data_IF_797708441676
#
_entry.id   IF_797708441676
#
_cell.length_a   1.000
_cell.length_b   1.000
_cell.length_c   1.000
_cell.angle_alpha   90.00
_cell.angle_beta   90.00
_cell.angle_gamma   90.00
#
_symmetry.space_group_name_H-M   'P 1'
#
loop_
_entity.id
_entity.type
_entity.pdbx_description
1 polymer ?
#
# COMPACT_ATOMS: atom_id res chain seq x y z
N UNK A 1 14.47 -82.13 12.88
CA UNK A 1 15.20 -81.56 14.03
C UNK A 1 14.90 -80.12 14.42
N UNK A 2 14.18 -80.07 15.85
CA UNK A 2 13.68 -79.16 16.73
C UNK A 2 13.75 -77.98 16.45
N UNK A 3 12.81 -77.41 16.26
CA UNK A 3 12.03 -76.44 17.86
C UNK A 3 12.55 -75.33 18.59
N UNK A 4 12.13 -74.27 18.28
CA UNK A 4 11.30 -73.13 19.18
C UNK A 4 11.69 -72.54 20.14
N UNK A 5 11.78 -71.22 20.53
CA UNK A 5 11.53 -70.51 21.84
C UNK A 5 12.98 -69.98 22.46
N UNK A 6 13.11 -68.86 22.70
CA UNK A 6 12.31 -68.20 23.86
C UNK A 6 12.71 -66.87 23.88
N UNK A 7 12.09 -65.88 24.43
CA UNK A 7 12.16 -64.84 25.42
C UNK A 7 13.54 -64.94 26.41
N UNK A 8 13.59 -63.57 27.11
CA UNK A 8 12.85 -62.72 28.38
C UNK A 8 14.67 -62.41 28.85
N UNK A 9 14.04 -60.73 29.28
CA UNK A 9 14.51 -60.53 30.34
C UNK A 9 15.86 -59.90 30.95
N UNK A 10 16.84 -58.91 31.41
CA UNK A 10 16.99 -58.40 32.67
C UNK A 10 17.61 -57.44 33.17
N UNK A 11 17.74 -56.24 34.06
CA UNK A 11 18.09 -55.31 34.64
C UNK A 11 19.54 -55.48 35.33
N UNK A 12 20.36 -55.16 35.73
CA UNK A 12 21.23 -55.09 36.63
C UNK A 12 22.40 -54.13 37.16
N UNK A 13 22.65 -53.39 38.12
CA UNK A 13 23.26 -52.14 38.09
C UNK A 13 25.36 -52.07 38.76
N UNK A 14 25.27 -51.03 39.12
CA UNK A 14 26.80 -50.93 39.66
C UNK A 14 27.92 -50.64 39.26
N UNK A 15 28.98 -49.47 38.96
CA UNK A 15 29.03 -48.64 40.32
C UNK A 15 30.31 -48.08 39.98
N UNK A 16 30.51 -46.45 40.01
CA UNK A 16 31.51 -45.92 40.10
C UNK A 16 31.74 -44.42 40.36
N UNK A 17 32.14 -44.12 41.12
CA UNK A 17 32.29 -42.16 41.95
C UNK A 17 33.46 -41.91 42.06
N UNK A 18 33.30 -40.59 41.34
CA UNK A 18 33.74 -39.34 41.85
C UNK A 18 33.71 -37.91 41.67
N UNK A 19 34.14 -36.86 42.52
CA UNK A 19 33.61 -35.97 43.34
C UNK A 19 34.39 -34.43 42.37
N UNK A 20 33.27 -34.02 42.69
CA UNK A 20 33.30 -32.09 42.82
C UNK A 20 33.19 -31.48 41.39
N UNK A 21 32.37 -30.16 41.53
CA UNK A 21 32.31 -29.10 42.45
C UNK A 21 30.99 -28.10 41.95
N UNK A 22 30.18 -27.65 42.80
CA UNK A 22 29.27 -26.98 42.89
C UNK A 22 29.67 -25.23 42.11
N UNK A 23 29.53 -23.92 41.80
CA UNK A 23 27.70 -23.56 41.87
C UNK A 23 27.69 -23.13 40.80
N UNK A 24 26.50 -22.35 40.73
CA UNK A 24 25.55 -21.44 39.51
C UNK A 24 25.78 -20.28 38.77
N UNK A 25 25.56 -20.10 37.44
CA UNK A 25 25.17 -18.91 36.66
C UNK A 25 24.37 -18.88 36.31
N UNK A 26 23.65 -17.28 36.10
CA UNK A 26 21.95 -17.18 35.90
C UNK A 26 22.06 -17.07 34.87
N UNK A 27 21.19 -17.81 33.57
CA UNK A 27 20.93 -17.44 32.07
C UNK A 27 19.85 -16.25 32.50
N UNK A 28 19.95 -14.89 32.48
CA UNK A 28 19.46 -13.75 31.84
C UNK A 28 18.18 -14.34 30.65
N UNK A 29 17.33 -14.26 31.12
CA UNK A 29 15.73 -14.77 29.92
C UNK A 29 15.95 -12.58 29.57
N UNK A 30 16.14 -13.30 28.32
CA UNK A 30 16.25 -12.13 27.29
C UNK A 30 15.33 -12.08 27.03
N UNK A 31 14.23 -11.66 27.20
CA UNK A 31 12.31 -11.00 26.65
C UNK A 31 12.83 -10.39 25.28
N UNK A 32 12.85 -10.85 24.16
CA UNK A 32 12.09 -10.08 22.91
C UNK A 32 11.12 -9.35 23.24
N UNK A 33 10.99 -8.42 22.78
CA UNK A 33 9.80 -7.63 23.06
C UNK A 33 10.11 -7.48 21.56
N UNK A 34 8.82 -8.50 20.57
CA UNK A 34 8.56 -8.13 19.67
C UNK A 34 7.88 -7.43 19.37
N UNK A 35 8.15 -6.04 19.06
CA UNK A 35 7.42 -4.73 18.84
C UNK A 35 6.55 -5.06 17.59
N UNK A 36 5.16 -6.08 17.26
CA UNK A 36 3.99 -6.38 16.88
C UNK A 36 4.01 -4.93 16.15
N UNK A 37 4.56 -4.92 14.81
CA UNK A 37 3.73 -4.33 13.52
C UNK A 37 2.76 -4.07 13.81
N UNK A 38 1.66 -2.96 14.22
CA UNK A 38 0.10 -3.51 14.29
C UNK A 38 -0.20 -3.88 12.95
N UNK A 39 -0.62 -4.68 12.64
CA UNK A 39 -1.73 -5.26 11.30
C UNK A 39 -2.35 -4.10 11.01
N UNK A 40 -2.44 -3.74 10.09
CA UNK A 40 -3.35 -2.58 9.91
C UNK A 40 -4.97 -3.77 9.47
N UNK A 41 -5.85 -3.47 10.07
CA UNK A 41 -7.04 -3.43 9.69
C UNK A 41 -8.17 -2.58 9.52
N UNK A 42 -8.12 -2.75 8.15
CA UNK A 42 -9.29 -1.62 7.41
C UNK A 42 -10.63 -1.40 7.70
N UNK A 43 -10.90 -2.70 8.57
CA UNK A 43 -12.07 -2.56 9.32
C UNK A 43 -12.33 -1.78 10.33
N UNK A 44 -11.73 -1.35 10.85
CA UNK A 44 -10.89 -0.73 12.16
C UNK A 44 -11.58 0.85 11.82
N UNK A 45 -10.99 1.52 10.62
CA UNK A 45 -10.91 2.26 9.89
C UNK A 45 -13.02 3.20 10.17
N UNK A 46 -13.60 2.13 10.47
CA UNK A 46 -14.81 2.54 10.82
C UNK A 46 -15.88 2.34 11.66
N UNK A 47 -14.89 1.78 12.91
CA UNK A 47 -15.03 1.94 14.08
C UNK A 47 -14.83 3.66 14.78
N UNK A 48 -16.45 3.58 15.62
CA UNK A 48 -16.19 4.74 16.26
C UNK A 48 -16.41 4.43 17.78
N UNK A 49 -15.52 4.72 18.63
CA UNK A 49 -14.13 5.72 18.20
C UNK A 49 -13.19 4.55 17.40
N UNK A 50 -12.46 5.08 16.81
CA UNK A 50 -10.77 4.60 16.36
C UNK A 50 -10.49 3.14 17.45
N UNK A 51 -9.55 1.90 17.21
CA UNK A 51 -8.72 1.61 17.91
C UNK A 51 -8.13 2.57 18.85
N UNK A 52 -7.57 2.84 20.03
CA UNK A 52 -6.74 3.23 20.60
C UNK A 52 -5.30 3.07 20.35
N UNK A 53 -4.48 3.66 19.88
CA UNK A 53 -2.78 3.47 19.34
C UNK A 53 -2.45 3.79 20.61
N UNK A 54 -1.52 2.52 20.59
CA UNK A 54 -0.36 2.09 21.98
C UNK A 54 0.97 2.86 21.64
N UNK A 55 1.08 3.88 21.91
CA UNK A 55 2.50 4.67 21.99
C UNK A 55 3.70 4.33 22.80
N UNK A 56 4.78 3.83 21.95
CA UNK A 56 5.51 3.58 22.80
C UNK A 56 6.13 5.18 23.51
N UNK A 57 7.06 5.08 24.62
CA UNK A 57 7.39 6.16 25.60
C UNK A 57 8.40 7.06 24.75
N UNK A 58 9.34 6.69 23.79
CA UNK A 58 9.79 7.72 22.62
C UNK A 58 9.15 7.99 22.08
N UNK A 59 8.07 7.15 21.39
CA UNK A 59 6.92 7.69 20.13
C UNK A 59 6.15 9.24 20.87
N UNK A 60 5.81 8.71 22.12
CA UNK A 60 4.76 9.78 23.33
C UNK A 60 5.80 11.65 23.49
N UNK A 61 7.08 11.30 23.34
CA UNK A 61 8.20 12.07 23.44
C UNK A 61 7.99 12.97 22.27
N UNK A 62 7.83 12.06 20.98
CA UNK A 62 8.67 12.62 19.57
C UNK A 62 7.28 13.28 19.20
N UNK A 63 6.09 12.96 19.67
CA UNK A 63 4.43 13.63 18.78
C UNK A 63 4.57 14.45 19.95
N UNK A 64 4.60 14.61 21.46
CA UNK A 64 4.58 15.91 22.23
C UNK A 64 5.50 17.41 21.48
N UNK A 65 7.14 16.51 21.39
CA UNK A 65 7.26 18.16 20.70
C UNK A 65 6.97 18.11 19.49
N UNK A 66 6.54 17.76 18.33
CA UNK A 66 6.45 17.47 17.00
C UNK A 66 4.93 18.45 17.25
N UNK A 67 3.80 18.39 18.03
CA UNK A 67 2.68 19.09 18.17
C UNK A 67 3.15 20.29 19.17
N UNK A 68 3.95 20.47 19.57
CA UNK A 68 4.23 22.00 20.19
C UNK A 68 5.17 22.92 18.76
N UNK A 69 5.63 22.41 18.34
CA UNK A 69 6.67 22.87 16.95
C UNK A 69 5.31 23.02 16.09
N UNK A 70 4.36 22.63 16.22
CA UNK A 70 3.05 22.63 15.46
C UNK A 70 2.52 23.66 15.77
N UNK A 71 2.41 23.55 16.83
CA UNK A 71 0.85 24.94 17.92
C UNK A 71 1.95 26.40 17.53
N UNK A 72 3.10 26.46 17.41
CA UNK A 72 3.61 27.11 17.32
C UNK A 72 3.89 27.98 16.34
N UNK A 73 4.05 27.28 14.95
CA UNK A 73 4.16 27.70 13.60
C UNK A 73 2.64 27.73 13.28
N UNK A 74 1.28 27.52 13.18
CA UNK A 74 0.29 27.82 13.23
C UNK A 74 0.06 29.54 13.96
N UNK A 75 0.55 29.81 14.60
CA UNK A 75 0.61 30.94 15.50
C UNK A 75 1.36 32.25 14.83
N UNK A 76 2.29 31.61 13.67
CA UNK A 76 2.81 32.54 13.05
C UNK A 76 2.28 32.12 11.40
N UNK A 77 0.93 32.77 10.57
CA UNK A 77 0.88 32.30 9.67
C UNK A 77 1.86 32.83 8.56
N UNK A 78 2.34 33.83 9.30
CA UNK A 78 3.15 34.82 7.71
C UNK A 78 4.58 33.30 7.11
N UNK A 79 4.94 33.02 8.16
CA UNK A 79 5.78 31.83 7.93
C UNK A 79 5.60 30.75 7.16
N UNK A 80 4.20 30.26 7.44
CA UNK A 80 3.61 29.45 6.48
C UNK A 80 3.24 29.89 4.88
N UNK A 81 2.67 30.78 4.97
CA UNK A 81 3.05 31.34 3.48
C UNK A 81 4.19 31.86 2.82
N UNK A 82 5.19 32.30 3.49
CA UNK A 82 6.61 31.86 2.90
C UNK A 82 7.14 31.00 2.95
N UNK A 83 7.17 29.68 3.20
CA UNK A 83 7.59 27.91 2.96
C UNK A 83 6.57 28.08 1.89
N UNK A 84 5.58 28.30 1.58
CA UNK A 84 4.38 27.67 0.39
C UNK A 84 5.02 28.78 -0.66
N UNK A 85 5.18 29.94 -0.54
CA UNK A 85 5.84 31.13 -1.77
C UNK A 85 7.55 30.41 -2.01
N UNK A 86 8.03 29.75 -1.62
CA UNK A 86 9.22 29.11 -1.48
C UNK A 86 9.15 27.92 -2.25
N UNK A 87 8.19 26.96 -2.37
CA UNK A 87 7.63 25.55 -2.99
C UNK A 87 7.44 26.27 -4.35
N UNK A 88 6.92 27.21 -4.33
CA UNK A 88 6.39 27.75 -5.68
C UNK A 88 7.25 28.59 -6.59
N UNK A 89 8.31 29.04 -6.02
CA UNK A 89 9.59 28.75 -7.05
C UNK A 89 10.29 27.99 -7.29
N UNK A 90 9.90 26.46 -6.26
CA UNK A 90 10.41 25.38 -7.13
C UNK A 90 9.30 24.66 -8.24
N UNK A 91 8.52 25.50 -8.84
CA UNK A 91 7.93 25.18 -9.44
C UNK A 91 8.95 24.55 -11.23
N UNK A 92 8.24 23.31 -12.00
CA UNK A 92 8.36 23.19 -13.41
C UNK A 92 8.63 23.85 -14.27
N UNK A 93 9.44 24.31 -15.06
CA UNK A 93 10.01 24.90 -16.00
C UNK A 93 9.16 24.10 -16.92
N UNK A 94 8.75 24.46 -18.38
CA UNK A 94 8.52 24.09 -19.52
C UNK A 94 9.50 23.13 -20.42
N UNK A 95 10.74 23.82 -20.04
CA UNK A 95 11.86 22.48 -20.55
C UNK A 95 12.39 21.51 -19.83
N UNK A 96 12.03 21.57 -18.34
CA UNK A 96 12.31 20.48 -17.51
C UNK A 96 11.04 19.73 -17.22
N UNK A 97 9.79 20.04 -17.99
CA UNK A 97 8.64 18.97 -17.69
C UNK A 97 8.82 18.49 -19.03
N UNK A 98 9.31 18.67 -19.93
CA UNK A 98 9.59 17.94 -21.31
C UNK A 98 10.86 16.90 -21.21
N UNK A 99 11.55 17.44 -20.64
CA UNK A 99 12.73 16.35 -20.20
C UNK A 99 12.57 15.63 -19.11
N UNK A 100 11.82 15.92 -18.34
CA UNK A 100 11.27 14.87 -16.99
C UNK A 100 10.41 13.95 -16.92
N UNK A 101 9.08 14.23 -18.23
CA UNK A 101 8.28 13.91 -18.14
C UNK A 101 7.89 13.31 -19.65
N UNK A 102 8.89 12.88 -19.89
CA UNK A 102 9.56 12.83 -21.77
C UNK A 102 8.36 11.34 -22.30
N UNK A 103 7.93 10.35 -21.70
CA UNK A 103 7.28 9.41 -21.54
C UNK A 103 5.20 9.74 -21.79
N UNK A 104 5.45 10.13 -20.55
CA UNK A 104 4.22 10.64 -20.06
C UNK A 104 3.76 11.97 -21.55
N UNK A 105 4.52 12.61 -22.47
CA UNK A 105 4.38 13.65 -23.39
C UNK A 105 4.35 12.76 -25.11
N UNK A 106 4.71 11.49 -24.81
CA UNK A 106 4.82 10.91 -26.31
C UNK A 106 3.08 10.76 -27.12
N UNK A 107 3.23 11.09 -28.28
CA UNK A 107 1.83 10.97 -29.14
C UNK A 107 0.87 9.82 -28.43
N UNK A 108 1.36 8.73 -28.71
CA UNK A 108 0.67 7.35 -28.15
C UNK A 108 -0.36 7.55 -26.82
N UNK A 109 0.39 8.59 -25.47
CA UNK A 109 -0.03 8.73 -24.23
C UNK A 109 -0.33 10.15 -23.67
N UNK A 110 -0.87 11.08 -24.96
CA UNK A 110 -1.46 12.40 -24.76
C UNK A 110 -2.75 11.78 -24.12
N UNK A 111 -3.28 10.93 -24.70
CA UNK A 111 -4.46 10.81 -24.54
C UNK A 111 -4.95 10.12 -23.06
N UNK A 112 -4.10 9.66 -22.14
CA UNK A 112 -3.82 9.20 -21.25
C UNK A 112 -3.72 9.69 -20.23
N UNK A 113 -3.53 11.23 -20.09
CA UNK A 113 -3.14 12.06 -19.23
C UNK A 113 -4.55 13.02 -19.20
N UNK A 114 -5.07 13.66 -17.67
CA UNK A 114 -6.23 13.91 -17.57
C UNK A 114 -5.87 15.52 -17.60
N UNK A 115 -4.80 15.85 -17.53
CA UNK A 115 -4.34 17.24 -17.21
C UNK A 115 -3.13 17.26 -17.74
N UNK A 116 -2.61 17.79 -19.06
CA UNK A 116 -1.47 17.99 -19.11
C UNK A 116 -0.22 18.88 -18.73
N UNK A 117 -0.51 19.17 -17.60
CA UNK A 117 0.29 20.26 -16.43
C UNK A 117 0.29 19.40 -15.30
N UNK A 118 0.21 17.97 -15.50
CA UNK A 118 -0.14 17.21 -14.20
C UNK A 118 0.83 15.68 -14.70
N UNK A 119 2.00 15.56 -14.84
CA UNK A 119 2.52 14.16 -15.50
C UNK A 119 3.31 13.67 -14.66
N UNK A 120 3.66 12.38 -14.62
CA UNK A 120 4.29 12.10 -13.65
C UNK A 120 6.20 11.76 -14.26
N UNK A 121 6.97 11.89 -13.47
CA UNK A 121 8.29 11.81 -13.55
C UNK A 121 8.86 10.30 -14.33
N UNK A 122 9.60 10.68 -15.37
CA UNK A 122 9.99 8.88 -15.97
C UNK A 122 10.77 8.56 -14.74
N UNK A 123 11.33 8.78 -13.89
CA UNK A 123 12.33 8.07 -12.84
C UNK A 123 11.46 7.49 -11.74
N UNK A 124 9.92 7.77 -12.08
CA UNK A 124 9.53 7.47 -10.72
C UNK A 124 7.57 7.18 -11.14
N UNK A 125 7.83 7.21 -12.43
CA UNK A 125 6.25 6.88 -12.69
C UNK A 125 6.00 5.22 -12.59
N UNK A 126 4.75 4.90 -12.59
CA UNK A 126 4.46 3.31 -12.65
C UNK A 126 5.10 2.85 -13.99
N UNK A 127 5.27 1.84 -14.21
CA UNK A 127 5.23 0.89 -15.61
C UNK A 127 4.55 -0.30 -15.22
N UNK A 128 3.19 -0.90 -16.37
CA UNK A 128 2.77 -2.15 -16.25
C UNK A 128 3.22 -2.97 -17.01
N UNK A 129 3.18 -4.03 -16.28
CA UNK A 129 3.61 -5.18 -17.23
C UNK A 129 2.52 -5.30 -18.83
N UNK A 130 2.98 -5.40 -20.19
CA UNK A 130 2.62 -5.54 -20.97
C UNK A 130 2.60 -7.03 -21.77
N UNK A 131 3.42 -8.02 -21.15
CA UNK A 131 3.75 -9.02 -21.65
C UNK A 131 2.42 -10.13 -21.55
N UNK A 132 1.53 -9.74 -20.62
CA UNK A 132 0.15 -10.47 -20.31
C UNK A 132 -0.96 -10.05 -21.10
N UNK A 133 -0.28 -8.86 -21.96
CA UNK A 133 -1.76 -9.08 -23.00
C UNK A 133 -3.10 -7.97 -22.41
N UNK A 134 -2.73 -7.81 -20.95
CA UNK A 134 -3.87 -7.08 -20.18
C UNK A 134 -3.74 -5.51 -20.38
N UNK A 135 -3.51 -5.06 -21.28
CA UNK A 135 -3.05 -3.48 -21.25
C UNK A 135 -3.68 -2.83 -22.76
N UNK A 136 -4.77 -1.92 -22.60
CA UNK A 136 -4.96 -1.07 -24.33
C UNK A 136 -3.81 -0.38 -24.35
N UNK A 137 -2.79 -0.30 -23.44
CA UNK A 137 -1.78 0.68 -23.19
C UNK A 137 -0.46 -0.72 -23.85
N UNK A 138 0.25 -0.27 -25.26
CA UNK A 138 0.94 -0.70 -25.75
C UNK A 138 2.42 -0.47 -25.30
N UNK A 139 2.55 0.59 -24.45
CA UNK A 139 3.74 0.74 -23.78
C UNK A 139 3.80 0.71 -22.40
N UNK A 140 2.80 0.12 -21.54
CA UNK A 140 2.97 0.09 -20.03
C UNK A 140 2.99 1.29 -19.23
N UNK A 141 2.17 2.69 -20.32
CA UNK A 141 2.43 3.55 -19.63
C UNK A 141 0.69 3.74 -18.58
N UNK A 142 1.02 4.50 -17.61
CA UNK A 142 -0.15 4.60 -16.64
C UNK A 142 0.12 6.24 -15.91
N UNK A 143 -0.36 7.24 -15.95
CA UNK A 143 -0.55 8.67 -14.97
C UNK A 143 -0.12 8.31 -13.69
N UNK A 144 0.61 7.62 -12.76
CA UNK A 144 0.80 7.31 -11.76
C UNK A 144 2.19 7.14 -11.39
N UNK A 145 2.67 7.97 -10.00
CA UNK A 145 3.95 7.87 -9.69
C UNK A 145 3.90 7.23 -8.13
N UNK A 146 5.26 6.52 -8.07
CA UNK A 146 6.13 6.11 -6.34
C UNK A 146 6.29 7.47 -5.74
N UNK A 147 5.79 7.17 -4.98
CA UNK A 147 5.84 8.64 -3.77
C UNK A 147 6.84 7.74 -2.02
N UNK A 148 7.59 8.09 -2.21
CA UNK A 148 8.58 7.58 -0.79
C UNK A 148 8.59 8.48 -0.16
N UNK A 149 9.28 8.31 1.50
CA UNK A 149 8.87 9.19 2.46
C UNK A 149 10.40 8.80 3.11
N UNK A 150 11.09 9.66 2.90
CA UNK A 150 12.11 9.30 3.36
C UNK A 150 13.33 8.18 3.21
N UNK A 151 14.42 8.00 3.75
CA UNK A 151 15.68 7.13 3.47
C UNK A 151 15.79 5.09 4.19
N UNK A 152 14.46 5.81 5.33
CA UNK A 152 14.63 4.48 5.93
C UNK A 152 14.22 2.67 5.41
N UNK A 153 14.28 2.02 5.64
CA UNK A 153 13.60 0.52 5.43
C UNK A 153 12.16 0.31 5.67
N UNK A 154 11.29 1.39 6.68
CA UNK A 154 10.17 1.35 6.93
C UNK A 154 9.52 2.15 6.39
N UNK A 155 9.82 2.77 5.23
CA UNK A 155 8.91 3.66 4.69
C UNK A 155 7.41 3.44 3.71
N UNK A 156 6.08 3.45 4.29
CA UNK A 156 5.13 3.23 3.12
C UNK A 156 5.54 4.00 1.92
N UNK A 157 5.39 3.19 1.20
CA UNK A 157 4.91 3.82 -0.39
C UNK A 157 3.99 3.71 -0.81
N UNK A 158 3.40 5.17 -1.08
CA UNK A 158 2.09 5.59 -1.79
C UNK A 158 2.59 5.44 -3.04
N UNK A 159 1.34 5.07 -3.95
CA UNK A 159 1.26 5.39 -5.19
C UNK A 159 0.39 6.96 -6.02
N UNK A 160 0.94 7.72 -6.47
CA UNK A 160 -0.32 8.97 -6.01
C UNK A 160 -0.66 8.97 -8.31
N UNK A 161 -2.08 8.71 -8.53
CA UNK A 161 -2.23 8.68 -9.76
C UNK A 161 -3.62 9.40 -9.57
N UNK A 162 -3.48 9.93 -10.65
CA UNK A 162 -5.15 10.98 -11.27
C UNK A 162 -6.04 9.93 -11.22
N UNK A 163 -7.44 10.95 -11.04
CA UNK A 163 -8.37 9.54 -11.48
C UNK A 163 -8.96 9.08 -13.04
N UNK A 164 -9.06 8.04 -12.75
CA UNK A 164 -9.38 7.40 -14.03
C UNK A 164 -10.25 7.86 -15.20
N UNK A 165 -9.89 7.89 -16.28
CA UNK A 165 -10.27 8.12 -17.27
C UNK A 165 -11.05 6.87 -17.58
N UNK A 166 -12.16 7.01 -18.87
CA UNK A 166 -12.85 5.79 -19.32
C UNK A 166 -11.92 4.45 -19.99
N UNK A 167 -11.06 5.45 -20.45
CA UNK A 167 -9.87 4.27 -21.68
C UNK A 167 -8.98 3.87 -20.60
N UNK A 168 -8.55 4.59 -19.37
CA UNK A 168 -7.04 3.84 -18.71
C UNK A 168 -8.08 3.31 -17.40
N UNK A 169 -9.15 2.89 -17.28
CA UNK A 169 -9.71 2.15 -15.96
C UNK A 169 -9.31 0.57 -16.04
N UNK A 170 -8.91 0.44 -16.77
CA UNK A 170 -8.30 -0.88 -17.16
C UNK A 170 -6.94 -1.43 -16.61
N UNK A 171 -6.22 -0.18 -17.41
CA UNK A 171 -4.93 0.13 -16.97
C UNK A 171 -4.75 0.21 -14.97
N UNK A 172 -5.59 1.61 -14.89
CA UNK A 172 -5.68 1.36 -13.34
C UNK A 172 -6.24 0.12 -12.29
N UNK A 173 -7.03 -0.99 -12.36
CA UNK A 173 -6.92 -1.39 -12.14
C UNK A 173 -5.72 -3.21 -12.25
N UNK A 174 -5.07 -3.19 -13.32
CA UNK A 174 -4.04 -3.81 -13.78
C UNK A 174 -2.66 -3.17 -12.73
N UNK A 175 -2.82 -2.08 -12.80
CA UNK A 175 -1.46 -1.24 -11.72
C UNK A 175 -2.07 -1.90 -10.06
N UNK A 176 -3.20 -1.71 -10.08
CA UNK A 176 -3.25 -1.83 -8.71
C UNK A 176 -3.44 -3.62 -8.43
N UNK A 177 -3.40 -3.97 -9.47
CA UNK A 177 -3.16 -5.63 -9.03
C UNK A 177 -1.56 -6.42 -9.05
N UNK A 178 -1.26 -5.20 -10.39
CA UNK A 178 0.45 -5.72 -9.88
C UNK A 178 1.38 -5.02 -8.89
N UNK A 179 0.62 -4.59 -8.34
CA UNK A 179 1.21 -3.72 -7.45
C UNK A 179 0.85 -3.85 -5.96
N UNK A 180 0.00 -5.29 -5.98
CA UNK A 180 -0.98 -6.02 -4.54
C UNK A 180 -1.38 -4.65 -3.63
N UNK A 181 -1.95 -3.67 -3.73
CA UNK A 181 -2.05 -2.68 -3.67
C UNK A 181 -3.71 -3.03 -2.36
N UNK A 182 -3.45 -2.76 -1.17
CA UNK A 182 -4.68 -3.27 -0.16
C UNK A 182 -5.49 -2.30 -0.10
N UNK A 183 -4.92 -1.22 -0.33
CA UNK A 183 -6.25 0.03 0.07
C UNK A 183 -6.29 1.30 -1.31
N UNK A 184 -6.95 1.79 -1.83
CA UNK A 184 -7.41 2.83 -2.63
C UNK A 184 -8.37 3.89 -2.09
N UNK A 185 -7.29 5.46 -1.86
CA UNK A 185 -8.09 6.67 -1.32
C UNK A 185 -8.42 7.42 -2.26
N UNK A 186 -9.60 7.69 -2.22
CA UNK A 186 -10.45 8.61 -3.29
C UNK A 186 -10.59 9.76 -2.77
N UNK A 187 -10.42 10.72 -2.99
CA UNK A 187 -10.19 12.50 -2.57
C UNK A 187 -11.46 12.97 -3.14
N UNK A 188 -11.77 12.78 -4.28
CA UNK A 188 -12.86 13.25 -5.47
C UNK A 188 -13.95 12.16 -5.63
N UNK A 189 -15.03 13.21 -6.05
CA UNK A 189 -16.30 11.86 -6.85
C UNK A 189 -16.13 11.76 -7.64
N UNK A 190 -16.80 10.50 -7.73
CA UNK A 190 -17.24 9.84 -9.20
C UNK A 190 -18.44 10.52 -9.62
N UNK A 191 -18.20 10.84 -11.57
CA UNK A 191 -19.11 12.15 -11.55
C UNK A 191 -20.87 12.03 -12.02
N UNK A 192 -21.27 12.81 -11.82
CA UNK A 192 -23.03 12.17 -11.01
C UNK A 192 -23.49 13.25 -12.61
N UNK A 193 -23.06 12.87 -13.60
CA UNK A 193 -23.86 13.47 -15.80
C UNK A 193 -23.61 14.88 -15.08
N UNK A 194 -23.49 15.46 -14.15
CA UNK A 194 -23.97 17.44 -14.14
C UNK A 194 -22.72 18.41 -14.22
N UNK A 195 -21.29 17.70 -14.31
CA UNK A 195 -20.00 18.87 -13.49
C UNK A 195 -19.11 17.81 -14.87
N UNK A 196 -17.99 18.62 -14.80
CA UNK A 196 -16.49 18.43 -15.54
C UNK A 196 -16.23 16.91 -14.99
N UNK A 197 -16.01 16.05 -16.00
CA UNK A 197 -15.74 14.68 -15.51
C UNK A 197 -14.57 14.85 -14.64
N UNK A 198 -14.61 14.73 -13.40
CA UNK A 198 -12.85 14.29 -12.40
C UNK A 198 -12.65 13.22 -12.21
N UNK A 199 -13.37 12.18 -12.45
CA UNK A 199 -13.09 10.74 -12.07
C UNK A 199 -13.94 9.72 -13.24
N UNK A 200 -13.74 9.32 -13.61
CA UNK A 200 -14.39 7.48 -14.47
C UNK A 200 -15.24 6.97 -12.99
N UNK A 201 -16.02 6.69 -13.20
CA UNK A 201 -16.59 5.49 -12.52
C UNK A 201 -16.18 4.44 -12.88
N UNK A 202 -14.99 3.56 -12.20
CA UNK A 202 -13.84 2.32 -12.33
C UNK A 202 -14.67 1.14 -11.09
N UNK A 203 -15.56 1.45 -10.98
CA UNK A 203 -15.76 0.36 -9.92
C UNK A 203 -17.50 0.33 -9.51
N UNK A 204 -18.23 0.98 -9.98
CA UNK A 204 -19.58 0.69 -10.07
C UNK A 204 -20.58 0.01 -10.89
N UNK A 205 -21.12 -0.96 -10.45
CA UNK A 205 -21.95 -1.74 -12.00
C UNK A 205 -23.52 -1.67 -10.93
N UNK A 206 -24.54 -1.24 -11.77
CA UNK A 206 -25.69 -1.63 -11.31
C UNK A 206 -26.36 -3.34 -11.25
N UNK A 207 -25.44 -3.74 -11.57
CA UNK A 207 -25.70 -5.40 -11.43
C UNK A 207 -24.42 -6.22 -10.52
N UNK A 208 -23.94 -5.25 -9.90
CA UNK A 208 -22.79 -5.57 -8.78
C UNK A 208 -21.00 -5.90 -9.47
N UNK A 209 -21.21 -6.41 -10.84
CA UNK A 209 -19.56 -6.70 -10.97
C UNK A 209 -19.60 -5.89 -12.75
N UNK A 210 -18.49 -5.30 -12.51
CA UNK A 210 -18.03 -4.29 -13.23
C UNK A 210 -16.48 -5.27 -14.37
N UNK A 211 -16.37 -5.25 -15.31
CA UNK A 211 -15.17 -5.98 -16.11
C UNK A 211 -14.55 -4.77 -16.76
N UNK A 212 -12.93 -4.88 -16.34
CA UNK A 212 -12.32 -4.19 -17.10
C UNK A 212 -11.12 -5.29 -17.88
N UNK A 213 -11.34 -5.56 -19.49
CA UNK A 213 -10.90 -6.61 -20.08
C UNK A 213 -10.67 -8.15 -18.96
N UNK A 214 -9.58 -8.60 -18.17
CA UNK A 214 -9.26 -9.90 -17.62
C UNK A 214 -9.58 -9.55 -16.00
N UNK A 215 -9.78 -8.12 -15.57
CA UNK A 215 -10.36 -8.20 -14.16
C UNK A 215 -11.57 -7.40 -14.54
N UNK A 216 -12.33 -8.29 -13.15
CA UNK A 216 -13.73 -7.89 -13.08
C UNK A 216 -13.40 -7.57 -11.24
N UNK A 217 -14.18 -6.74 -11.11
CA UNK A 217 -14.78 -5.60 -10.01
C UNK A 217 -15.80 -5.94 -9.23
N UNK A 218 -15.93 -6.57 -8.30
CA UNK A 218 -17.18 -6.61 -7.33
C UNK A 218 -16.82 -6.42 -6.00
N UNK A 219 -18.44 -5.08 -6.09
CA UNK A 219 -18.65 -4.17 -4.36
C UNK A 219 -19.37 -5.51 -3.72
N UNK A 220 -19.03 -6.10 -2.45
CA UNK A 220 -19.17 -7.06 -1.29
C UNK A 220 -19.98 -6.29 -0.29
N UNK A 221 -19.36 -5.42 -0.14
CA UNK A 221 -20.21 -4.14 0.62
C UNK A 221 -20.20 -2.74 0.94
N UNK A 222 -21.19 -1.54 1.00
CA UNK A 222 -20.77 -0.64 1.31
C UNK A 222 -21.02 0.01 2.66
N UNK A 223 -20.51 0.58 3.35
CA UNK A 223 -19.98 0.95 4.46
C UNK A 223 -20.40 2.83 4.76
N UNK A 224 -20.93 3.60 5.34
CA UNK A 224 -20.64 4.69 5.43
C UNK A 224 -21.00 5.50 6.78
N UNK A 225 -19.76 5.71 7.25
CA UNK A 225 -19.26 6.20 8.65
C UNK A 225 -19.33 7.90 9.06
N UNK A 226 -19.93 8.08 10.44
CA UNK A 226 -20.27 9.17 10.90
C UNK A 226 -19.77 10.14 10.46
N UNK A 227 -18.25 10.06 10.40
CA UNK A 227 -17.72 11.47 9.54
C UNK A 227 -17.98 11.61 8.01
N UNK A 228 -18.81 10.83 7.32
CA UNK A 228 -19.51 10.93 5.88
C UNK A 228 -18.21 9.97 5.09
N UNK A 229 -17.12 9.37 5.90
CA UNK A 229 -16.33 8.68 4.60
C UNK A 229 -17.02 7.35 4.28
N UNK A 230 -17.19 7.09 3.43
CA UNK A 230 -17.68 6.12 2.29
C UNK A 230 -16.93 5.40 2.34
N UNK A 231 -16.65 4.01 2.70
CA UNK A 231 -15.76 2.47 2.69
C UNK A 231 -16.25 1.60 1.77
N UNK A 232 -15.61 1.14 0.59
CA UNK A 232 -16.15 0.17 0.25
C UNK A 232 -15.21 -1.21 -0.31
N UNK A 233 -15.71 -2.36 0.20
CA UNK A 233 -14.84 -3.53 0.00
C UNK A 233 -15.18 -3.74 -1.22
N UNK A 234 -13.90 -3.85 -1.72
CA UNK A 234 -13.89 -4.85 -3.31
C UNK A 234 -13.20 -6.00 -3.24
N UNK A 235 -14.22 -6.75 -4.11
CA UNK A 235 -13.28 -7.96 -4.56
C UNK A 235 -12.74 -7.84 -6.05
N UNK A 236 -11.35 -8.07 -6.35
CA UNK A 236 -10.58 -7.93 -7.88
C UNK A 236 -10.58 -9.30 -8.06
N UNK A 237 -11.22 -9.83 -9.45
CA UNK A 237 -10.53 -11.19 -9.71
C UNK A 237 -9.95 -10.84 -11.03
N UNK A 238 -8.16 -11.12 -11.48
CA UNK A 238 -8.01 -11.46 -12.96
C UNK A 238 -8.46 -12.79 -13.02
N UNK A 239 -8.69 -13.20 -14.21
CA UNK A 239 -9.14 -14.20 -15.00
C UNK A 239 -8.06 -15.44 -14.75
N UNK A 240 -6.69 -15.07 -14.67
CA UNK A 240 -5.56 -16.02 -14.61
C UNK A 240 -5.19 -16.39 -13.26
N UNK A 241 -4.96 -15.38 -12.06
CA UNK A 241 -4.55 -15.09 -10.78
C UNK A 241 -5.81 -15.42 -9.94
N UNK A 242 -5.56 -15.26 -8.55
CA UNK A 242 -6.24 -15.02 -7.55
C UNK A 242 -7.07 -13.97 -7.34
N UNK A 243 -8.11 -13.34 -6.61
CA UNK A 243 -8.90 -12.78 -6.11
C UNK A 243 -8.33 -11.75 -5.20
N UNK A 244 -8.09 -10.86 -5.27
CA UNK A 244 -7.48 -9.84 -4.04
C UNK A 244 -8.83 -8.90 -3.21
N UNK A 245 -8.49 -8.58 -2.06
CA UNK A 245 -9.53 -8.15 -1.98
C UNK A 245 -9.23 -6.32 -1.69
N UNK A 246 -9.31 -5.63 -1.81
CA UNK A 246 -9.25 -4.10 -1.38
C UNK A 246 -10.41 -3.48 -0.76
N UNK A 247 -9.96 -2.05 0.22
CA UNK A 247 -10.65 -1.32 1.07
C UNK A 247 -10.65 -0.24 -0.16
N UNK A 248 -11.68 0.58 -0.53
CA UNK A 248 -11.66 2.02 -1.14
C UNK A 248 -12.61 2.60 -0.56
N UNK A 249 -11.70 3.81 0.28
CA UNK A 249 -11.99 5.26 1.03
C UNK A 249 -12.51 5.79 0.05
N UNK A 250 -13.24 6.45 0.80
CA UNK A 250 -14.02 7.81 -0.63
C UNK A 250 -14.63 8.85 0.70
N UNK A 251 -14.23 9.85 0.66
CA UNK A 251 -14.33 11.50 1.24
C UNK A 251 -15.67 12.16 0.52
N UNK A 252 -17.01 12.14 0.77
CA UNK A 252 -17.90 12.79 0.41
C UNK A 252 -17.82 14.34 0.31
N UNK A 253 -16.41 14.94 0.21
CA UNK A 253 -16.62 16.30 0.60
C UNK A 253 -16.07 16.40 -1.10
N UNK A 254 -15.47 17.66 -1.37
CA UNK A 254 -15.52 18.17 -2.80
C UNK A 254 -14.04 18.42 -2.47
N UNK A 255 -12.71 17.90 -2.37
CA UNK A 255 -11.62 18.44 -2.86
C UNK A 255 -11.00 18.11 -3.78
N UNK A 256 -9.96 18.67 -4.36
CA UNK A 256 -8.89 18.95 -5.71
C UNK A 256 -8.46 17.30 -5.88
N UNK A 257 -8.34 16.82 -7.04
CA UNK A 257 -8.23 15.67 -7.69
C UNK A 257 -6.68 15.09 -7.25
N UNK A 258 -6.91 13.73 -7.08
CA UNK A 258 -5.70 12.76 -6.30
C UNK A 258 -6.36 11.60 -5.79
N UNK A 259 -6.35 10.71 -6.53
CA UNK A 259 -5.84 9.01 -6.11
C UNK A 259 -4.78 8.68 -4.64
N UNK A 260 -5.21 8.63 -3.93
CA UNK A 260 -3.67 7.98 -3.43
C UNK A 260 -3.74 6.60 -2.75
N UNK A 261 -3.41 5.84 -3.83
CA UNK A 261 -3.01 4.30 -3.26
C UNK A 261 -2.17 3.86 -2.37
N UNK A 262 -2.28 2.95 -1.44
CA UNK A 262 -1.38 2.57 -0.13
C UNK A 262 -0.95 1.50 -0.51
N UNK A 263 0.30 1.00 -0.65
CA UNK A 263 0.91 0.17 -0.77
C UNK A 263 1.22 -0.62 0.15
N UNK A 264 1.36 -1.67 1.07
CA UNK A 264 1.81 -2.26 2.20
C UNK A 264 2.90 -2.69 1.71
N UNK A 265 4.19 -2.68 2.45
CA UNK A 265 5.40 -3.42 2.54
C UNK A 265 5.07 -4.57 2.67
N UNK A 266 4.66 -6.02 1.74
CA UNK A 266 4.58 -7.26 2.50
C UNK A 266 6.24 -7.42 2.06
N UNK A 267 7.28 -7.60 2.76
CA UNK A 267 8.04 -8.20 2.70
C UNK A 267 7.65 -10.08 3.51
N UNK A 268 7.45 -10.72 2.66
CA UNK A 268 7.58 -12.06 3.57
C UNK A 268 8.78 -12.81 1.83
N UNK A 269 9.44 -13.52 2.15
CA UNK A 269 11.05 -13.72 1.42
C UNK A 269 10.52 -14.69 0.74
N UNK A 270 10.67 -14.50 -0.77
CA UNK A 270 11.41 -16.37 -1.50
C UNK A 270 12.66 -16.10 -2.05
N UNK A 271 13.41 -17.00 -0.63
CA UNK A 271 14.36 -17.18 -0.63
C UNK A 271 14.32 -18.54 -1.45
N UNK A 272 14.46 -18.49 -3.28
CA UNK A 272 15.04 -19.29 -4.07
C UNK A 272 16.43 -19.04 -4.43
N UNK A 273 17.49 -19.54 -3.55
CA UNK A 273 18.89 -19.51 -4.47
C UNK A 273 19.19 -20.66 -5.16
N UNK A 274 18.87 -20.21 -6.29
CA UNK A 274 19.53 -21.04 -7.40
C UNK A 274 19.96 -22.18 -7.36
N UNK A 275 19.66 -22.87 -7.76
CA UNK A 275 20.17 -24.39 -8.08
C UNK A 275 20.71 -24.05 -9.58
N UNK A 276 22.06 -23.62 -10.23
CA UNK A 276 22.44 -23.95 -11.33
C UNK A 276 23.36 -25.83 -11.22
N UNK A 277 23.18 -25.86 -12.52
CA UNK A 277 23.24 -27.25 -12.85
C UNK A 277 24.71 -27.83 -12.67
#
# INVERSE_FOLDING_TARGET
MDREKSQTEAAGNCTGRSRGARTPAMATAASSSSSSSANFNPGDLCSDPPPPLRLSHEQHELCSEALAFFKRRLRTPAKIAQVFSRLQEMRLTGDEMMRKCSVALRDANFGKNRYMDVLPFDNNRIILDTTKGNTSSANGYINASFIGIGTGEKVSRFIATQGPLPETSGDFWEMVFQHRCPVIVMLTLVDNRKMTRKCADYFQADDGLRGFGKISVETKYTRICASSLVLRCLEVKHKEDMSITIFCFMWALELVVRIVIYQECCQEAEGIQHRNP
#
